data_IF_518550941052
#
_entry.id   IF_518550941052
#
_cell.length_a   1.000
_cell.length_b   1.000
_cell.length_c   1.000
_cell.angle_alpha   90.00
_cell.angle_beta   90.00
_cell.angle_gamma   90.00
#
_symmetry.space_group_name_H-M   'P 1'
#
loop_
_entity.id
_entity.type
_entity.pdbx_description
1 polymer ?
#
# COMPACT_ATOMS: atom_id res chain seq x y z
N UNK A 1 -3.83 10.66 11.39
CA UNK A 1 -3.06 10.57 12.21
C UNK A 1 -1.50 10.99 11.24
N UNK A 2 -1.30 12.28 11.30
CA UNK A 2 0.49 12.85 10.71
C UNK A 2 1.11 12.10 11.05
N UNK A 3 2.09 11.15 10.49
CA UNK A 3 3.11 10.82 11.34
C UNK A 3 4.24 11.28 11.72
N UNK A 4 3.86 11.26 12.99
CA UNK A 4 5.13 11.09 13.80
C UNK A 4 6.18 10.13 13.65
N UNK A 5 6.97 9.98 13.12
CA UNK A 5 8.44 9.53 12.99
C UNK A 5 9.27 9.08 14.65
N UNK A 6 8.88 8.42 15.23
CA UNK A 6 9.87 8.32 16.41
C UNK A 6 10.65 7.82 16.67
N UNK A 7 11.49 7.97 15.16
CA UNK A 7 12.78 7.71 15.00
C UNK A 7 12.95 9.21 14.44
N UNK A 8 14.24 9.85 14.72
CA UNK A 8 15.01 10.62 13.87
C UNK A 8 16.33 10.68 13.32
N UNK A 9 16.37 11.98 12.27
CA UNK A 9 18.00 10.84 11.53
C UNK A 9 18.89 10.87 12.57
N UNK A 10 18.85 11.00 13.89
CA UNK A 10 19.97 10.62 14.86
C UNK A 10 20.37 8.81 15.33
N UNK A 11 18.95 8.27 15.12
CA UNK A 11 19.14 7.07 15.29
C UNK A 11 19.91 6.36 14.31
N UNK A 12 21.32 5.71 14.50
CA UNK A 12 21.84 5.11 13.69
C UNK A 12 21.63 4.13 12.61
N UNK A 13 21.49 4.24 11.52
CA UNK A 13 21.25 3.98 10.19
C UNK A 13 19.51 3.91 10.02
N UNK A 14 18.98 4.72 10.55
CA UNK A 14 17.32 5.17 9.91
C UNK A 14 17.27 6.30 9.47
N UNK A 15 16.93 6.26 7.61
CA UNK A 15 16.71 7.18 7.31
C UNK A 15 15.21 7.90 6.83
N UNK A 16 14.50 8.59 7.84
CA UNK A 16 13.13 9.32 7.65
C UNK A 16 12.99 9.90 6.63
N UNK A 17 12.26 9.26 5.64
CA UNK A 17 11.65 10.08 4.45
C UNK A 17 10.06 10.54 4.35
N UNK A 18 10.20 11.49 5.55
CA UNK A 18 8.56 12.31 5.78
C UNK A 18 9.28 13.44 4.88
N UNK A 19 7.77 13.47 3.65
CA UNK A 19 7.52 14.80 3.25
C UNK A 19 6.54 15.60 3.77
N UNK A 20 6.95 17.16 4.70
CA UNK A 20 5.53 17.54 5.23
C UNK A 20 4.72 17.63 4.38
N UNK A 21 3.34 16.75 4.49
CA UNK A 21 2.34 17.26 3.54
C UNK A 21 1.54 18.35 4.44
N UNK A 22 0.99 19.16 3.14
CA UNK A 22 0.94 20.46 3.16
C UNK A 22 -0.73 20.69 3.42
N UNK A 23 -0.94 19.67 2.35
CA UNK A 23 -2.51 19.81 2.50
C UNK A 23 -3.14 18.56 2.60
N UNK A 24 -4.84 17.78 2.91
CA UNK A 24 -5.36 17.07 3.17
C UNK A 24 -5.38 15.79 1.86
N UNK A 25 -4.64 15.69 1.51
CA UNK A 25 -3.71 15.24 0.25
C UNK A 25 -2.82 13.83 0.66
N UNK A 26 -3.17 12.81 0.59
CA UNK A 26 -1.74 11.47 0.32
C UNK A 26 -0.68 11.93 -0.39
N UNK A 27 0.59 11.84 0.21
CA UNK A 27 1.64 11.98 -1.25
C UNK A 27 1.28 10.73 -2.20
N UNK A 28 1.68 10.83 -3.39
CA UNK A 28 1.35 9.73 -4.31
C UNK A 28 1.93 8.69 -4.41
N UNK A 29 1.84 7.55 -4.14
CA UNK A 29 2.56 6.11 -4.49
C UNK A 29 3.80 6.02 -5.11
N UNK A 30 3.89 6.25 -6.03
CA UNK A 30 4.87 6.65 -7.02
C UNK A 30 5.77 7.51 -6.80
N UNK A 31 5.33 8.85 -5.94
CA UNK A 31 6.86 9.25 -5.35
C UNK A 31 7.37 8.64 -3.96
N UNK A 32 6.85 7.58 -3.36
CA UNK A 32 7.41 6.77 -2.33
C UNK A 32 7.87 6.34 -2.76
N UNK A 33 7.59 5.24 -3.80
CA UNK A 33 8.60 4.22 -4.19
C UNK A 33 9.39 4.82 -5.03
N UNK A 34 9.61 6.08 -5.39
CA UNK A 34 11.00 6.91 -6.47
C UNK A 34 12.20 7.19 -4.67
N UNK A 35 11.49 7.78 -3.95
CA UNK A 35 12.00 7.99 -2.62
C UNK A 35 13.03 7.10 -2.19
N UNK A 36 12.34 5.16 -2.20
CA UNK A 36 12.58 4.31 -2.15
C UNK A 36 13.70 4.18 -2.68
N UNK A 37 13.45 3.77 -4.11
CA UNK A 37 14.37 3.42 -5.09
C UNK A 37 15.65 4.33 -5.08
N UNK A 38 15.61 5.59 -4.80
CA UNK A 38 16.54 6.29 -5.23
C UNK A 38 17.69 5.98 -3.71
N UNK A 39 16.98 5.64 -2.67
CA UNK A 39 17.75 5.23 -1.07
C UNK A 39 18.04 4.22 -1.14
N UNK A 40 17.78 3.41 -1.69
CA UNK A 40 18.37 2.06 -1.92
C UNK A 40 19.46 1.85 -2.76
N UNK A 41 19.48 2.59 -3.98
CA UNK A 41 20.29 2.71 -5.27
C UNK A 41 21.83 3.33 -4.19
N UNK A 42 21.41 4.03 -3.79
CA UNK A 42 22.63 4.93 -2.81
C UNK A 42 23.22 4.14 -1.48
N UNK A 43 22.77 2.90 -1.50
CA UNK A 43 23.02 2.47 -0.04
C UNK A 43 24.64 1.89 -0.62
N UNK A 44 25.19 2.06 -0.27
CA UNK A 44 26.77 2.10 0.29
C UNK A 44 27.22 0.61 0.66
N UNK A 45 27.51 -0.18 0.18
CA UNK A 45 28.24 -1.12 0.69
C UNK A 45 26.74 -2.78 0.83
N UNK A 46 26.17 -2.78 0.54
CA UNK A 46 25.02 -3.31 0.68
C UNK A 46 24.62 -3.67 1.71
N UNK A 47 24.87 -2.75 3.37
CA UNK A 47 25.13 -3.48 4.90
C UNK A 47 23.15 -4.07 4.81
N UNK A 48 23.08 -4.81 5.39
CA UNK A 48 21.42 -5.23 6.34
C UNK A 48 20.99 -3.89 6.33
N UNK A 49 19.87 -3.47 5.58
CA UNK A 49 18.56 -2.50 6.00
C UNK A 49 17.07 -3.28 6.14
N UNK A 50 16.49 -2.63 6.84
CA UNK A 50 15.20 -2.33 7.14
C UNK A 50 14.51 -1.18 5.90
N UNK A 51 13.68 -1.36 5.02
CA UNK A 51 12.37 -0.10 4.81
C UNK A 51 11.51 -0.88 4.37
N UNK A 52 10.79 0.28 5.43
CA UNK A 52 9.13 0.11 5.79
C UNK A 52 8.42 1.33 4.60
N UNK A 53 7.36 1.08 3.99
CA UNK A 53 6.42 2.10 3.31
C UNK A 53 5.33 1.73 3.34
N UNK A 54 4.42 2.64 3.56
CA UNK A 54 3.44 2.67 3.48
C UNK A 54 2.81 3.58 2.71
N UNK A 55 2.39 2.83 1.34
CA UNK A 55 0.71 2.90 0.11
C UNK A 55 -0.10 3.65 1.20
N UNK A 56 -0.89 4.43 -0.04
CA UNK A 56 -1.50 5.29 0.37
C UNK A 56 -2.89 5.23 -0.71
N UNK A 57 -2.75 4.96 -1.64
CA UNK A 57 -3.80 4.92 -3.10
C UNK A 57 -4.31 4.51 -2.94
N UNK A 58 -4.65 2.80 -2.33
CA UNK A 58 -5.65 2.60 -1.94
C UNK A 58 -6.39 2.68 -0.84
N UNK A 59 -6.28 3.74 -0.07
CA UNK A 59 -7.22 4.56 1.48
C UNK A 59 -7.99 5.35 0.67
N UNK A 60 -9.00 5.33 1.41
CA UNK A 60 -10.35 6.12 0.97
C UNK A 60 -9.91 7.46 0.42
N UNK A 61 -9.92 8.80 -0.83
CA UNK A 61 -11.01 8.42 -1.80
C UNK A 61 -10.32 7.27 -2.96
N UNK A 62 -9.40 6.51 -2.91
CA UNK A 62 -8.95 5.80 -3.84
C UNK A 62 -8.36 6.61 -5.08
N UNK A 63 -6.74 6.56 -4.49
CA UNK A 63 -6.43 7.83 -5.26
C UNK A 63 -5.90 7.18 -6.82
N UNK A 64 -6.33 8.22 -8.25
CA UNK A 64 -5.66 7.83 -9.20
C UNK A 64 -4.86 8.58 -10.07
N UNK A 65 -3.98 8.17 -10.42
CA UNK A 65 -3.27 10.06 -11.52
C UNK A 65 -3.88 9.65 -12.45
N UNK A 66 -3.01 11.01 -13.27
CA UNK A 66 -3.72 11.04 -14.95
C UNK A 66 -3.45 9.68 -15.79
N UNK A 67 -2.07 9.16 -15.09
CA UNK A 67 -2.18 7.89 -16.41
C UNK A 67 -2.60 6.56 -15.49
N UNK A 68 -3.00 6.72 -14.80
CA UNK A 68 -3.97 5.30 -14.24
C UNK A 68 -4.27 4.29 -15.20
N UNK A 69 -3.98 3.34 -15.15
CA UNK A 69 -5.08 2.25 -15.81
C UNK A 69 -6.11 1.90 -15.28
N UNK A 70 -7.23 1.63 -15.95
CA UNK A 70 -8.69 1.81 -15.51
C UNK A 70 -9.40 0.49 -15.74
N UNK A 71 -8.77 -1.00 -15.70
CA UNK A 71 -9.84 -2.34 -16.32
C UNK A 71 -10.72 -2.27 -15.74
N UNK A 72 -11.26 -1.77 -14.52
CA UNK A 72 -12.67 -2.05 -13.79
C UNK A 72 -13.44 -0.71 -13.87
N UNK A 73 -14.71 -1.15 -14.91
CA UNK A 73 -15.29 -0.43 -14.97
C UNK A 73 -17.00 -0.48 -14.65
N UNK A 74 -18.18 0.29 -14.55
CA UNK A 74 -17.68 1.50 -15.24
C UNK A 74 -17.61 2.21 -13.46
N UNK A 75 -16.80 3.32 -13.68
CA UNK A 75 -15.59 3.85 -12.68
C UNK A 75 -16.08 5.94 -13.05
N UNK A 76 -15.88 6.07 -12.08
CA UNK A 76 -16.31 8.14 -12.05
C UNK A 76 -15.18 8.59 -11.15
N UNK A 77 -14.76 9.16 -12.27
CA UNK A 77 -13.93 10.52 -11.02
C UNK A 77 -14.62 10.87 -9.62
N UNK A 78 -14.28 11.18 -8.56
CA UNK A 78 -15.09 11.74 -7.45
C UNK A 78 -14.54 12.73 -7.27
N UNK A 79 -15.63 13.80 -7.35
CA UNK A 79 -16.02 14.89 -7.14
C UNK A 79 -16.89 15.12 -5.70
N UNK A 80 -16.31 15.17 -4.51
CA UNK A 80 -16.95 15.38 -3.40
C UNK A 80 -15.74 15.09 -2.25
N UNK A 81 -16.25 15.36 -0.98
CA UNK A 81 -16.10 14.91 0.28
C UNK A 81 -16.32 13.94 1.19
N UNK A 82 -15.89 13.67 1.88
CA UNK A 82 -15.86 12.30 2.97
C UNK A 82 -17.62 12.18 2.81
N UNK A 83 -17.76 11.11 2.93
CA UNK A 83 -19.37 10.29 2.83
C UNK A 83 -20.25 10.55 2.13
N UNK A 84 -20.05 11.26 0.61
CA UNK A 84 -20.71 11.52 -0.01
C UNK A 84 -21.15 10.18 -1.18
N UNK A 85 -20.87 9.05 -1.21
CA UNK A 85 -20.69 7.85 -2.02
C UNK A 85 -22.52 7.33 -1.01
N UNK A 86 -23.50 7.21 -1.98
CA UNK A 86 -24.65 6.94 -1.96
C UNK A 86 -24.53 5.36 -2.65
N UNK A 87 -25.26 4.48 -1.12
CA UNK A 87 -25.46 2.93 -1.68
C UNK A 87 -25.63 2.57 -2.86
N UNK A 88 -26.70 3.53 -4.04
CA UNK A 88 -26.59 3.24 -5.12
C UNK A 88 -25.27 3.33 -6.22
N UNK A 89 -24.38 4.12 -5.97
CA UNK A 89 -22.89 4.12 -6.39
C UNK A 89 -22.20 3.20 -6.09
N UNK A 90 -22.39 2.00 -5.53
CA UNK A 90 -21.41 1.28 -4.74
C UNK A 90 -20.76 0.71 -5.83
N UNK A 91 -20.91 -0.09 -7.03
CA UNK A 91 -20.26 -0.61 -8.14
C UNK A 91 -19.12 0.52 -8.63
N UNK A 92 -19.47 1.73 -8.76
CA UNK A 92 -18.70 2.78 -9.25
C UNK A 92 -17.61 2.80 -8.01
N UNK A 93 -17.89 3.15 -6.80
CA UNK A 93 -16.77 3.33 -6.11
C UNK A 93 -15.99 2.13 -5.72
N UNK A 94 -16.66 0.63 -5.84
CA UNK A 94 -15.57 -0.52 -5.63
C UNK A 94 -14.89 -0.71 -6.85
N UNK A 95 -15.08 -0.37 -8.14
CA UNK A 95 -14.63 -0.33 -9.11
C UNK A 95 -13.14 0.62 -9.31
N UNK A 96 -13.34 1.98 -8.70
CA UNK A 96 -12.42 3.48 -8.50
C UNK A 96 -11.39 1.89 -7.70
N UNK A 97 -11.94 1.32 -6.36
CA UNK A 97 -11.23 1.07 -5.60
C UNK A 97 -10.17 0.08 -5.92
N UNK A 98 -10.70 -0.96 -6.53
CA UNK A 98 -10.10 -2.33 -7.59
C UNK A 98 -9.21 -1.42 -8.67
N UNK A 99 -9.33 -0.19 -9.18
CA UNK A 99 -8.40 0.30 -9.96
C UNK A 99 -7.25 0.95 -9.25
N UNK A 100 -7.93 1.41 -8.01
CA UNK A 100 -6.36 2.27 -7.31
C UNK A 100 -5.55 0.70 -6.79
N UNK A 101 -6.13 -0.56 -6.36
CA UNK A 101 -5.29 -1.80 -6.13
C UNK A 101 -4.61 -2.23 -7.39
N UNK A 102 -5.07 -2.30 -8.63
CA UNK A 102 -4.20 -2.20 -9.45
C UNK A 102 -3.00 -1.74 -10.18
N UNK A 103 -3.36 -0.24 -9.90
CA UNK A 103 -1.94 0.64 -10.20
C UNK A 103 -1.25 0.34 -8.99
N UNK A 104 -1.73 0.43 -7.79
CA UNK A 104 -0.46 0.11 -6.67
C UNK A 104 0.13 -1.18 -6.59
N UNK A 105 -0.53 -2.50 -7.51
CA UNK A 105 0.09 -3.45 -7.53
C UNK A 105 1.30 -3.76 -8.64
N UNK A 106 0.91 -3.12 -9.83
CA UNK A 106 1.71 -2.34 -11.17
C UNK A 106 3.35 -1.59 -10.03
N UNK A 107 2.51 -0.62 -9.73
CA UNK A 107 4.28 0.08 -8.63
C UNK A 107 4.79 -0.68 -7.74
N UNK A 108 4.04 -2.16 -7.50
CA UNK A 108 4.91 -3.27 -6.69
C UNK A 108 5.80 -4.28 -7.11
N UNK A 109 4.89 -4.44 -8.49
CA UNK A 109 6.10 -4.96 -9.63
C UNK A 109 7.05 -4.31 -9.77
N UNK A 110 6.97 -2.71 -10.35
CA UNK A 110 8.05 -2.60 -10.66
C UNK A 110 9.25 -2.13 -9.56
N UNK A 111 9.04 -1.90 -8.40
CA UNK A 111 9.93 -2.09 -7.30
C UNK A 111 10.60 -3.51 -7.22
N UNK A 112 9.88 -4.55 -7.34
CA UNK A 112 10.53 -5.86 -7.47
C UNK A 112 11.57 -5.60 -8.41
N UNK A 113 11.03 -5.56 -9.55
CA UNK A 113 11.89 -5.46 -10.76
C UNK A 113 13.16 -5.06 -10.48
N UNK A 114 13.09 -3.67 -10.09
CA UNK A 114 13.97 -2.53 -9.61
C UNK A 114 14.82 -3.70 -8.68
N UNK A 115 14.65 -3.95 -7.20
CA UNK A 115 15.32 -4.68 -6.56
C UNK A 115 15.86 -5.35 -7.36
N UNK A 116 15.62 -6.63 -8.14
CA UNK A 116 15.72 -7.72 -8.89
C UNK A 116 17.43 -6.94 -9.70
N UNK A 117 17.27 -5.90 -10.31
CA UNK A 117 17.97 -5.32 -11.13
C UNK A 117 18.99 -5.03 -9.90
N UNK A 118 19.27 -4.49 -8.77
CA UNK A 118 19.73 -4.34 -7.77
C UNK A 118 20.91 -5.55 -6.76
N UNK A 119 20.16 -6.68 -7.60
CA UNK A 119 21.15 -7.77 -7.32
C UNK A 119 20.41 -8.16 -5.35
N UNK A 120 19.35 -7.52 -5.19
CA UNK A 120 18.89 -7.53 -3.73
C UNK A 120 17.45 -9.04 -3.17
N UNK A 121 16.84 -8.93 -4.46
CA UNK A 121 15.91 -8.79 -4.41
C UNK A 121 15.91 -10.89 -3.83
N UNK A 122 17.01 -11.74 -4.39
CA UNK A 122 17.10 -12.57 -3.50
C UNK A 122 17.68 -13.07 -2.03
N UNK A 123 17.93 -12.26 -1.95
CA UNK A 123 18.66 -12.18 -0.63
C UNK A 123 17.37 -11.43 0.40
N UNK A 124 16.75 -10.66 -0.06
CA UNK A 124 15.76 -10.07 0.88
C UNK A 124 14.59 -10.98 1.29
N UNK A 125 13.97 -10.60 2.85
CA UNK A 125 12.36 -10.71 2.98
C UNK A 125 11.46 -9.49 2.53
N UNK A 126 10.89 -9.49 1.77
CA UNK A 126 10.13 -8.52 1.11
C UNK A 126 8.66 -8.93 1.55
N UNK A 127 8.17 -8.23 2.42
CA UNK A 127 6.45 -8.68 2.59
C UNK A 127 5.71 -7.11 2.20
N UNK A 128 4.24 -7.40 1.44
CA UNK A 128 3.40 -6.53 1.37
C UNK A 128 2.02 -7.12 2.29
N UNK A 129 1.93 -6.19 3.39
CA UNK A 129 0.38 -6.21 4.00
C UNK A 129 -0.55 -5.32 4.33
N UNK A 130 -2.00 -5.68 4.19
CA UNK A 130 -2.50 -4.66 4.36
C UNK A 130 -3.13 -4.37 5.79
N UNK A 131 -2.91 -3.21 5.99
CA UNK A 131 -3.40 -3.48 7.39
C UNK A 131 -5.14 -2.88 7.83
N UNK A 132 -5.60 -3.03 6.74
CA UNK A 132 -7.30 -3.33 7.17
C UNK A 132 -8.11 -3.99 5.66
N UNK A 133 -9.14 -4.28 5.84
CA UNK A 133 -10.27 -4.17 4.23
C UNK A 133 -10.96 -3.19 4.53
N UNK A 134 -11.86 -2.90 3.30
CA UNK A 134 -12.91 -1.90 3.43
C UNK A 134 -14.11 -2.29 2.54
N UNK A 135 -15.13 -1.38 4.15
CA UNK A 135 -16.43 -2.04 3.52
C UNK A 135 -16.98 -1.20 1.83
N UNK A 136 -17.98 -1.89 1.13
CA UNK A 136 -18.93 -1.40 0.46
C UNK A 136 -20.41 -1.54 0.19
N UNK A 137 -20.88 -0.94 1.93
CA UNK A 137 -22.25 -1.31 2.30
C UNK A 137 -22.87 -2.55 2.09
N UNK A 138 -21.99 -3.84 2.89
CA UNK A 138 -22.33 -5.03 2.41
C UNK A 138 -23.07 -5.34 4.25
N UNK A 139 -22.97 -4.46 5.42
CA UNK A 139 -23.65 -4.24 5.98
C UNK A 139 -24.50 -2.83 6.58
N UNK A 140 -24.23 -2.37 5.42
CA UNK A 140 -24.77 -0.85 5.56
C UNK A 140 -23.97 0.07 6.08
N UNK A 141 -22.76 0.22 6.12
CA UNK A 141 -22.00 1.03 5.64
C UNK A 141 -20.56 1.34 4.81
N UNK A 142 -20.46 2.50 4.90
CA UNK A 142 -18.99 2.53 3.65
C UNK A 142 -17.80 2.91 3.96
N UNK A 143 -16.47 2.43 3.71
CA UNK A 143 -15.67 2.29 3.98
C UNK A 143 -14.91 1.32 5.12
N UNK A 144 -13.86 1.80 5.79
CA UNK A 144 -13.47 1.33 7.17
C UNK A 144 -14.06 2.07 8.42
N UNK A 145 -14.54 3.16 8.71
CA UNK A 145 -14.71 3.85 9.77
C UNK A 145 -15.52 3.52 10.33
N UNK A 146 -16.58 2.27 10.18
CA UNK A 146 -17.79 1.75 10.53
C UNK A 146 -17.72 0.72 11.49
N UNK A 147 -18.46 0.37 11.96
CA UNK A 147 -18.75 -1.08 12.56
C UNK A 147 -17.29 -2.44 12.35
N UNK A 148 -16.48 -2.97 12.98
CA UNK A 148 -15.67 -4.10 12.73
C UNK A 148 -16.29 -4.92 12.18
N UNK A 149 -16.63 -5.44 11.06
CA UNK A 149 -17.27 -6.43 10.20
C UNK A 149 -16.31 -7.38 9.49
N UNK A 150 -16.08 -8.35 9.15
CA UNK A 150 -15.25 -9.14 8.34
C UNK A 150 -14.54 -8.37 7.06
N UNK A 151 -15.68 -7.58 6.57
CA UNK A 151 -14.87 -6.77 5.10
C UNK A 151 -13.70 -5.72 5.39
N UNK A 152 -13.91 -5.25 6.68
CA UNK A 152 -13.61 -4.31 7.45
C UNK A 152 -11.94 -4.84 8.51
N UNK A 153 -12.26 -5.99 8.76
CA UNK A 153 -10.76 -6.54 9.52
C UNK A 153 -10.25 -7.84 8.78
N UNK A 154 -10.75 -8.30 7.99
CA UNK A 154 -9.97 -9.29 6.52
C UNK A 154 -8.52 -8.39 6.43
N UNK A 155 -7.69 -8.94 6.10
CA UNK A 155 -6.55 -8.37 5.39
C UNK A 155 -5.90 -9.46 4.84
N UNK A 156 -4.92 -9.12 4.28
CA UNK A 156 -3.76 -10.16 3.91
C UNK A 156 -2.53 -9.59 3.85
N UNK A 157 -1.35 -10.64 3.93
CA UNK A 157 0.15 -10.57 3.88
C UNK A 157 0.51 -11.76 2.81
N UNK A 158 1.61 -10.60 1.66
CA UNK A 158 2.19 -11.68 1.24
C UNK A 158 3.64 -11.48 1.32
N UNK A 159 4.14 -12.65 1.93
CA UNK A 159 5.91 -12.64 2.23
C UNK A 159 6.86 -13.55 1.63
N UNK A 160 7.70 -12.77 1.13
CA UNK A 160 8.91 -13.80 0.14
C UNK A 160 9.98 -13.58 0.85
N UNK A 161 10.50 -14.90 0.97
CA UNK A 161 11.64 -15.56 2.10
C UNK A 161 12.45 -15.17 1.03
N UNK A 162 14.26 -15.22 1.45
CA UNK A 162 15.52 -15.31 0.94
C UNK A 162 15.27 -16.36 0.10
N UNK A 163 16.02 -16.73 -1.19
CA UNK A 163 16.03 -18.22 -1.55
C UNK A 163 16.88 -18.84 -0.56
N UNK A 164 17.84 -18.84 -0.23
CA UNK A 164 18.36 -19.40 1.05
C UNK A 164 17.63 -20.40 1.51
N UNK A 165 16.70 -19.48 2.09
CA UNK A 165 15.54 -20.15 2.96
C UNK A 165 15.14 -21.54 3.13
N UNK A 166 15.00 -22.45 2.28
CA UNK A 166 14.40 -23.21 2.29
C UNK A 166 12.81 -23.47 2.67
N UNK A 167 12.11 -22.42 2.67
CA UNK A 167 10.78 -22.23 3.05
C UNK A 167 9.84 -22.72 1.61
N UNK A 168 9.56 -23.50 2.29
CA UNK A 168 8.44 -23.75 0.80
C UNK A 168 7.19 -22.79 0.53
N UNK A 169 6.88 -22.50 -0.25
CA UNK A 169 5.53 -21.66 -0.79
C UNK A 169 3.97 -22.35 -0.02
N UNK A 170 3.57 -22.23 0.56
CA UNK A 170 2.46 -22.29 1.68
C UNK A 170 1.47 -21.12 1.54
N UNK A 171 -0.32 -21.41 1.56
CA UNK A 171 -1.11 -20.08 1.54
C UNK A 171 -1.90 -20.78 3.00
N UNK A 172 -1.78 -19.84 3.96
CA UNK A 172 -2.21 -19.99 5.10
C UNK A 172 -3.68 -19.56 5.22
N UNK A 173 -4.78 -19.97 5.26
CA UNK A 173 -6.18 -18.94 5.77
C UNK A 173 -7.12 -19.34 7.06
N UNK A 174 -6.73 -18.60 7.95
CA UNK A 174 -7.29 -18.61 9.17
C UNK A 174 -7.20 -16.91 9.51
N UNK A 175 -8.08 -16.65 10.39
CA UNK A 175 -8.44 -15.47 10.95
C UNK A 175 -7.07 -15.17 12.01
N UNK A 176 -6.88 -13.86 11.22
CA UNK A 176 -5.58 -13.26 12.73
C UNK A 176 -6.30 -12.61 13.67
N UNK A 177 -6.29 -12.53 14.70
CA UNK A 177 -7.02 -11.84 15.67
C UNK A 177 -5.68 -11.13 15.87
N UNK A 178 -5.66 -9.90 16.06
CA UNK A 178 -5.25 -8.79 16.75
C UNK A 178 -5.20 -8.87 17.89
#
# INVERSE_FOLDING_TARGET
>A
HQGKTYLDEKDDGFAVFAKKIQTVGSIPDTETLEVARQWVANLRDKKQFFLGMNLQNTHYSYYLSEEAEMPFQPMREFEGLFGAWPRKNMEIVRNRYLNAFYNVDKLIENFVLFLKEEQIWDDCLFMVVGDNGEAFYEHGYPNHAGPMHDEVTRTFALIKHPEKSNIKPATISFPVSH
#
